data_IF_476086805564
#
_entry.id   IF_476086805564
#
_cell.length_a   1.000
_cell.length_b   1.000
_cell.length_c   1.000
_cell.angle_alpha   90.00
_cell.angle_beta   90.00
_cell.angle_gamma   90.00
#
_symmetry.space_group_name_H-M   'P 1'
#
loop_
_entity.id
_entity.type
_entity.pdbx_description
1 polymer ?
#
# COMPACT_ATOMS: atom_id res chain seq x y z
N UNK A 1 -4.33 4.26 -20.19
CA UNK A 1 -4.98 4.51 -19.15
C UNK A 1 -5.65 5.97 -19.35
N UNK A 2 -6.47 6.25 -19.77
CA UNK A 2 -7.22 7.40 -19.73
C UNK A 2 -7.46 7.95 -18.26
N UNK A 3 -7.07 9.05 -18.28
CA UNK A 3 -7.40 9.59 -16.87
C UNK A 3 -8.53 10.29 -16.67
N UNK A 4 -9.30 9.46 -15.75
CA UNK A 4 -10.36 9.85 -15.49
C UNK A 4 -10.43 10.74 -14.19
N UNK A 5 -10.30 12.03 -14.01
CA UNK A 5 -10.48 13.09 -12.60
C UNK A 5 -8.77 12.97 -12.28
N UNK A 6 -7.92 14.18 -12.22
CA UNK A 6 -7.18 14.42 -11.29
C UNK A 6 -6.23 13.79 -11.00
N UNK A 7 -5.58 12.66 -11.75
CA UNK A 7 -4.53 11.75 -10.75
C UNK A 7 -3.34 12.86 -10.09
N UNK A 8 -3.85 13.48 -9.65
CA UNK A 8 -2.74 14.15 -8.85
C UNK A 8 -3.03 14.19 -7.29
N UNK A 9 -2.27 14.17 -6.11
CA UNK A 9 -2.31 14.04 -4.82
C UNK A 9 -2.89 15.00 -4.52
N UNK A 10 -4.04 14.54 -3.87
CA UNK A 10 -4.55 15.97 -2.79
C UNK A 10 -4.12 15.20 -1.55
N UNK A 11 -3.57 17.13 -0.71
CA UNK A 11 -2.76 16.79 0.83
C UNK A 11 -4.16 16.45 1.16
N UNK A 12 -4.04 15.84 2.32
CA UNK A 12 -4.93 15.39 3.53
C UNK A 12 -4.78 16.48 4.61
N UNK A 13 -5.36 16.97 5.63
CA UNK A 13 -5.08 17.01 6.47
C UNK A 13 -5.19 16.07 7.83
N UNK A 14 -3.92 15.34 8.00
CA UNK A 14 -3.92 14.62 9.08
C UNK A 14 -3.70 14.91 10.48
N UNK A 15 -4.24 16.20 10.89
CA UNK A 15 -4.80 15.87 12.31
C UNK A 15 -6.35 16.15 12.49
N UNK A 16 -6.88 16.33 11.25
CA UNK A 16 -8.40 16.49 11.27
C UNK A 16 -8.44 14.87 11.37
N UNK A 17 -7.98 14.13 9.91
CA UNK A 17 -8.46 12.80 10.24
C UNK A 17 -7.90 11.93 11.24
N UNK A 18 -6.76 12.18 11.71
CA UNK A 18 -6.34 11.59 13.18
C UNK A 18 -7.23 11.80 14.22
N UNK A 19 -7.91 13.00 14.39
CA UNK A 19 -9.02 13.62 15.30
C UNK A 19 -10.13 12.59 14.92
N UNK A 20 -10.40 12.70 13.48
CA UNK A 20 -12.05 11.78 13.13
C UNK A 20 -11.91 10.47 13.09
N UNK A 21 -10.53 10.11 12.93
CA UNK A 21 -10.20 8.51 13.67
C UNK A 21 -10.11 8.46 15.10
N UNK A 22 -9.87 8.84 15.74
CA UNK A 22 -9.84 9.01 17.17
C UNK A 22 -11.21 8.94 17.87
N UNK A 23 -12.12 9.86 16.86
CA UNK A 23 -13.77 9.80 17.41
C UNK A 23 -14.23 8.51 17.06
N UNK A 24 -14.40 8.30 15.66
CA UNK A 24 -15.00 7.14 15.31
C UNK A 24 -14.64 5.96 15.82
N UNK A 25 -13.34 5.34 16.26
CA UNK A 25 -13.22 4.05 17.12
C UNK A 25 -12.97 4.71 18.31
N UNK A 26 -12.79 5.53 18.78
CA UNK A 26 -13.32 5.88 20.35
C UNK A 26 -14.56 5.50 20.52
N UNK A 27 -15.53 5.96 19.64
CA UNK A 27 -17.28 5.63 19.58
C UNK A 27 -17.12 3.82 19.29
N UNK A 28 -16.58 3.42 18.64
CA UNK A 28 -16.52 1.64 18.36
C UNK A 28 -16.53 1.30 19.79
N UNK A 29 -15.12 1.82 20.53
CA UNK A 29 -14.15 1.45 21.77
C UNK A 29 -15.45 1.17 22.65
N UNK A 30 -16.32 2.53 22.76
CA UNK A 30 -17.39 3.05 23.95
C UNK A 30 -18.53 1.84 23.80
N UNK A 31 -19.12 1.36 22.57
CA UNK A 31 -19.49 0.56 22.36
C UNK A 31 -19.32 -0.89 22.46
N UNK A 32 -18.10 -1.29 22.81
CA UNK A 32 -17.31 -2.30 22.95
C UNK A 32 -17.55 -2.77 24.44
N UNK A 33 -16.91 -1.47 25.18
CA UNK A 33 -17.14 -1.13 26.54
C UNK A 33 -18.32 -1.38 27.06
N UNK A 34 -19.27 -1.26 26.53
CA UNK A 34 -20.64 -1.07 26.75
C UNK A 34 -21.50 -2.41 26.84
N UNK A 35 -21.07 -2.80 26.17
CA UNK A 35 -21.24 -4.44 26.16
C UNK A 35 -21.02 -5.32 26.62
N UNK A 36 -19.04 -5.22 26.72
CA UNK A 36 -18.57 -5.51 27.83
C UNK A 36 -18.95 -5.60 29.27
N UNK A 37 -19.40 -4.50 29.93
CA UNK A 37 -19.91 -3.78 30.65
C UNK A 37 -21.37 -4.58 31.11
N UNK A 38 -22.41 -4.79 30.14
CA UNK A 38 -23.73 -5.58 30.24
C UNK A 38 -23.21 -6.86 30.46
N UNK A 39 -22.82 -7.81 29.64
CA UNK A 39 -21.63 -9.09 30.29
C UNK A 39 -21.38 -9.39 31.37
N UNK A 40 -21.16 -8.37 32.15
CA UNK A 40 -20.55 -8.50 33.43
C UNK A 40 -21.47 -9.55 34.91
N UNK A 41 -20.70 -10.51 34.75
CA UNK A 41 -21.19 -11.42 35.81
C UNK A 41 -21.71 -10.90 37.31
N UNK A 42 -20.85 -9.92 37.42
CA UNK A 42 -21.01 -8.92 38.99
C UNK A 42 -22.45 -7.31 38.75
N UNK A 43 -22.91 -7.11 39.82
CA UNK A 43 -23.40 -6.17 39.92
C UNK A 43 -22.44 -4.87 39.59
N UNK A 44 -22.67 -4.33 38.02
CA UNK A 44 -22.26 -3.16 37.79
C UNK A 44 -22.65 -1.95 37.46
N UNK A 45 -22.14 -0.90 37.53
CA UNK A 45 -22.70 0.45 37.25
C UNK A 45 -22.86 0.81 36.33
N UNK A 46 -23.00 1.80 35.60
CA UNK A 46 -22.65 2.11 34.27
C UNK A 46 -21.58 2.60 34.29
N UNK A 47 -21.12 3.29 35.53
CA UNK A 47 -19.54 4.43 35.66
C UNK A 47 -18.73 3.44 35.01
N UNK A 48 -18.83 1.87 35.39
CA UNK A 48 -17.69 1.13 35.11
C UNK A 48 -17.22 0.67 33.50
N UNK A 49 -18.12 1.49 32.50
CA UNK A 49 -17.89 1.30 31.13
C UNK A 49 -16.52 2.53 30.85
N UNK A 50 -16.92 3.47 31.62
CA UNK A 50 -15.69 4.72 31.52
C UNK A 50 -14.45 4.04 32.88
N UNK A 51 -14.81 3.68 33.82
CA UNK A 51 -13.75 3.57 34.89
C UNK A 51 -12.93 2.33 34.78
N UNK A 52 -13.28 1.17 34.66
CA UNK A 52 -13.20 -0.33 34.49
C UNK A 52 -12.53 -0.73 33.06
N UNK A 53 -13.62 -0.07 32.64
CA UNK A 53 -13.52 -0.63 30.65
C UNK A 53 -12.87 0.83 29.45
N UNK A 54 -12.54 1.41 30.56
CA UNK A 54 -12.62 3.08 29.67
C UNK A 54 -11.12 2.50 28.73
N UNK A 55 -10.18 1.61 29.37
CA UNK A 55 -9.21 1.22 28.80
C UNK A 55 -9.01 0.97 27.15
N UNK A 56 -10.58 0.42 27.24
CA UNK A 56 -11.16 -0.52 25.37
C UNK A 56 -10.95 1.03 25.04
N UNK A 57 -11.52 1.77 25.14
CA UNK A 57 -12.40 3.21 24.25
C UNK A 57 -11.04 4.01 24.20
N UNK A 58 -9.70 4.01 25.05
CA UNK A 58 -8.60 4.64 24.80
C UNK A 58 -7.96 4.08 23.91
N UNK A 59 -7.55 2.29 24.22
CA UNK A 59 -7.05 1.80 23.20
C UNK A 59 -7.81 1.56 21.59
N UNK A 60 -8.87 2.02 21.45
CA UNK A 60 -9.52 1.66 20.09
C UNK A 60 -9.17 3.22 19.50
N UNK A 61 -9.55 4.54 20.33
CA UNK A 61 -8.89 5.31 19.79
C UNK A 61 -7.71 6.17 19.59
N UNK A 62 -6.91 5.48 20.58
CA UNK A 62 -5.55 5.15 19.82
C UNK A 62 -4.97 4.49 18.55
N UNK A 63 -5.87 3.90 18.17
CA UNK A 63 -5.61 2.61 17.56
C UNK A 63 -6.04 3.60 16.29
N UNK A 64 -6.91 3.85 16.19
CA UNK A 64 -7.75 4.71 14.78
C UNK A 64 -7.22 5.91 14.98
N UNK A 65 -6.90 6.50 15.53
CA UNK A 65 -5.76 7.66 15.51
C UNK A 65 -4.36 7.81 15.21
N UNK A 66 -3.95 6.77 15.53
CA UNK A 66 -2.44 6.47 14.77
C UNK A 66 -3.02 5.73 13.41
N UNK A 67 -3.62 5.29 13.17
CA UNK A 67 -3.46 5.04 11.56
C UNK A 67 -3.62 5.78 11.12
N UNK A 68 -5.10 6.72 11.08
CA UNK A 68 -5.21 8.24 10.44
C UNK A 68 -4.55 8.82 10.16
N UNK A 69 -3.94 9.51 10.94
CA UNK A 69 -2.71 10.17 11.65
C UNK A 69 -1.49 9.83 10.25
N UNK A 70 -1.12 8.45 10.72
CA UNK A 70 0.30 8.23 10.37
C UNK A 70 -0.05 7.75 8.39
N UNK A 71 -1.47 7.29 8.25
CA UNK A 71 -1.95 7.34 6.77
C UNK A 71 -1.96 8.52 6.10
N UNK A 72 -2.88 9.62 6.10
CA UNK A 72 -2.74 10.91 6.00
C UNK A 72 -0.93 11.70 6.27
N UNK A 73 -0.50 11.18 6.82
CA UNK A 73 0.96 11.90 7.22
C UNK A 73 2.38 11.55 6.17
N UNK A 74 1.90 9.87 5.98
CA UNK A 74 2.45 9.24 4.85
C UNK A 74 2.15 9.62 3.23
N UNK A 75 1.00 9.53 3.43
CA UNK A 75 0.37 10.14 1.87
C UNK A 75 0.44 11.54 1.68
N UNK A 76 0.82 12.42 2.18
CA UNK A 76 1.25 14.06 2.12
C UNK A 76 2.87 14.11 2.09
N UNK A 77 4.07 12.96 2.75
CA UNK A 77 5.16 12.94 2.31
C UNK A 77 5.48 12.20 1.11
N UNK A 78 4.71 11.16 0.53
CA UNK A 78 5.14 10.73 -0.92
C UNK A 78 4.38 11.47 -1.93
N UNK A 79 3.35 12.27 -1.67
CA UNK A 79 2.26 12.53 -2.87
C UNK A 79 1.93 12.01 -3.39
N UNK A 80 1.25 10.80 -3.14
CA UNK A 80 1.17 9.38 -3.33
C UNK A 80 -0.23 8.73 -2.54
N UNK A 81 -1.48 8.29 -3.26
CA UNK A 81 -2.40 7.25 -2.99
C UNK A 81 -1.83 5.59 -3.00
N UNK A 82 -1.45 5.04 -2.22
CA UNK A 82 -0.98 3.44 -2.34
C UNK A 82 -1.16 3.02 -1.16
N UNK A 83 -1.15 1.53 -1.10
CA UNK A 83 -1.12 0.93 -0.77
C UNK A 83 0.21 0.48 0.70
N UNK A 84 1.55 1.27 0.45
CA UNK A 84 2.16 1.63 1.18
C UNK A 84 1.91 2.67 2.53
N UNK A 85 0.93 3.68 2.30
CA UNK A 85 0.09 4.35 3.41
C UNK A 85 -0.24 3.67 4.22
N UNK A 86 -1.42 2.52 3.63
CA UNK A 86 -2.06 1.37 4.42
C UNK A 86 -0.85 0.63 5.53
N UNK A 87 0.18 0.11 4.78
CA UNK A 87 0.87 -0.46 5.78
C UNK A 87 1.60 0.32 6.82
N UNK A 88 2.16 1.49 6.46
CA UNK A 88 3.08 2.52 7.80
C UNK A 88 1.63 2.99 9.09
N UNK A 89 0.67 3.07 8.15
CA UNK A 89 -0.77 3.71 9.41
C UNK A 89 -1.12 2.28 10.37
N UNK A 90 -1.43 1.01 9.24
CA UNK A 90 -1.53 0.00 9.84
C UNK A 90 -0.46 -0.97 11.30
N UNK A 91 0.80 -0.53 10.55
CA UNK A 91 1.49 -0.60 11.73
C UNK A 91 1.64 0.38 12.83
N UNK A 92 2.02 1.51 13.00
CA UNK A 92 1.14 2.47 13.48
C UNK A 92 0.09 2.21 14.69
N UNK A 93 -0.89 1.96 14.41
CA UNK A 93 -2.49 1.41 15.04
C UNK A 93 -2.04 0.15 15.76
N UNK A 94 -1.74 -0.87 14.95
CA UNK A 94 -1.31 -2.15 15.61
C UNK A 94 0.06 -1.84 16.59
N UNK A 95 1.27 -1.37 16.19
CA UNK A 95 1.78 -0.37 17.78
C UNK A 95 1.32 -0.15 18.89
N UNK A 96 0.08 0.74 18.47
CA UNK A 96 -0.85 1.56 19.57
C UNK A 96 -1.29 0.93 20.82
N UNK A 97 -2.39 -0.16 19.73
CA UNK A 97 -2.74 -1.30 20.72
C UNK A 97 -1.50 -2.28 21.01
N UNK A 98 -0.75 -2.35 20.60
CA UNK A 98 0.37 -3.44 21.99
C UNK A 98 1.55 -2.43 22.74
N UNK A 99 1.19 -1.10 22.71
CA UNK A 99 1.57 -0.41 23.96
C UNK A 99 1.34 -0.91 25.19
N UNK A 100 -0.12 -0.91 25.58
CA UNK A 100 -0.75 -1.51 26.67
C UNK A 100 0.08 -2.33 27.31
N UNK A 101 0.66 -3.64 26.56
CA UNK A 101 1.48 -4.92 26.91
C UNK A 101 2.82 -4.44 27.51
N UNK A 102 3.53 -3.28 27.19
CA UNK A 102 4.15 -3.06 27.85
C UNK A 102 5.66 -3.57 27.51
N UNK A 103 5.61 -4.28 26.04
CA UNK A 103 6.82 -5.46 25.76
C UNK A 103 6.75 -4.93 24.46
N UNK A 104 8.66 -4.54 24.26
CA UNK A 104 9.38 -3.93 23.07
C UNK A 104 8.36 -5.10 21.83
N UNK A 105 8.92 -6.33 22.00
CA UNK A 105 8.34 -7.56 20.73
C UNK A 105 7.15 -7.83 20.49
N UNK A 106 6.02 -7.53 21.56
CA UNK A 106 4.42 -7.42 21.26
C UNK A 106 4.23 -6.55 20.71
N UNK A 107 4.58 -4.66 20.85
CA UNK A 107 4.62 -3.65 20.13
C UNK A 107 4.91 -4.03 18.15
N UNK A 108 5.91 -4.50 18.57
CA UNK A 108 6.38 -4.29 16.92
C UNK A 108 5.73 -5.68 16.42
N UNK A 109 5.25 -6.73 17.34
CA UNK A 109 4.80 -7.94 16.38
C UNK A 109 3.00 -7.82 15.83
N UNK A 110 2.65 -7.35 16.85
CA UNK A 110 1.06 -6.59 16.78
C UNK A 110 1.02 -5.28 15.33
N UNK A 111 2.01 -4.71 15.47
CA UNK A 111 2.56 -3.23 14.71
C UNK A 111 2.89 -4.03 12.74
N UNK A 112 3.28 -5.07 13.13
CA UNK A 112 3.80 -5.53 11.78
C UNK A 112 2.84 -6.43 11.41
N UNK A 113 2.44 -7.89 12.51
CA UNK A 113 1.00 -8.32 11.58
C UNK A 113 -0.20 -7.13 11.23
N UNK A 114 -0.28 -6.28 11.76
CA UNK A 114 -1.91 -4.84 11.28
C UNK A 114 -1.11 -4.40 10.62
N UNK A 115 -0.15 -4.10 10.51
CA UNK A 115 0.28 -3.08 8.64
C UNK A 115 0.36 -3.95 7.58
N UNK A 116 1.16 -5.60 7.94
CA UNK A 116 1.19 -6.18 6.57
C UNK A 116 -0.32 -6.56 6.19
N UNK A 117 -1.26 -7.16 7.12
CA UNK A 117 -3.08 -7.11 6.78
C UNK A 117 -3.65 -6.09 6.07
N UNK A 118 -3.53 -5.21 6.49
CA UNK A 118 -3.66 -3.66 5.89
C UNK A 118 -3.35 -3.63 4.39
N UNK A 119 -1.84 -3.72 4.23
CA UNK A 119 -1.26 -3.44 2.75
C UNK A 119 -2.02 -5.02 2.26
N UNK A 120 -1.57 -5.72 2.67
CA UNK A 120 -2.37 -6.52 1.80
C UNK A 120 -3.71 -6.58 1.51
N UNK A 121 -4.61 -6.18 2.13
CA UNK A 121 -6.14 -6.03 2.16
C UNK A 121 -6.34 -4.61 1.28
N UNK A 122 -5.59 -3.77 1.49
CA UNK A 122 -5.79 -2.10 -0.44
C UNK A 122 -4.85 -2.56 -1.19
N UNK A 123 -3.93 -3.65 -0.77
CA UNK A 123 -3.05 -4.25 -2.07
C UNK A 123 -4.19 -5.45 -2.97
N UNK A 124 -4.88 -5.73 -2.51
CA UNK A 124 -5.98 -6.77 -3.11
C UNK A 124 -7.32 -6.00 -3.47
N UNK A 125 -7.18 -4.40 -3.35
CA UNK A 125 -8.66 -3.69 -3.82
C UNK A 125 -9.33 -3.53 -2.70
N UNK A 126 -8.72 -3.18 -1.62
CA UNK A 126 -9.97 -2.44 -0.64
C UNK A 126 -11.03 -2.62 -0.24
N UNK A 127 -11.51 -3.41 -0.78
CA UNK A 127 -13.20 -3.50 -0.88
C UNK A 127 -13.48 -5.55 -0.58
N UNK A 128 -14.43 -5.54 0.56
CA UNK A 128 -14.94 -6.76 0.99
C UNK A 128 -16.01 -7.76 -0.26
N UNK A 129 -16.40 -6.48 -0.92
CA UNK A 129 -17.49 -7.01 -2.20
C UNK A 129 -16.65 -7.33 -3.21
N UNK A 130 -15.93 -7.26 -3.75
CA UNK A 130 -15.31 -8.14 -4.69
C UNK A 130 -14.99 -6.90 -5.71
N UNK A 131 -13.98 -7.16 -6.57
CA UNK A 131 -13.49 -6.08 -7.76
C UNK A 131 -14.78 -5.74 -8.93
N UNK A 132 -15.76 -6.40 -8.62
CA UNK A 132 -16.23 -7.01 -10.33
C UNK A 132 -17.28 -5.77 -10.23
N UNK A 133 -17.44 -5.22 -9.25
CA UNK A 133 -18.57 -3.83 -9.31
C UNK A 133 -17.89 -2.31 -8.63
N UNK A 134 -16.85 -1.85 -9.01
CA UNK A 134 -15.98 -0.84 -9.34
C UNK A 134 -16.53 -0.16 -10.52
N UNK A 135 -17.14 0.91 -10.06
CA UNK A 135 -17.84 1.80 -11.08
C UNK A 135 -16.86 3.09 -12.24
N UNK A 136 -15.81 3.36 -10.95
CA UNK A 136 -13.88 3.79 -11.32
C UNK A 136 -13.63 3.12 -12.28
N UNK A 137 -13.69 2.18 -12.91
CA UNK A 137 -12.74 0.94 -13.60
C UNK A 137 -13.89 1.37 -14.92
N UNK A 138 -13.13 1.47 -16.51
CA UNK A 138 -13.78 1.55 -16.96
C UNK A 138 -13.78 0.26 -17.80
N UNK A 139 -14.73 -0.57 -17.83
CA UNK A 139 -14.86 -2.16 -18.54
C UNK A 139 -14.52 -2.32 -19.45
N UNK A 140 -14.44 -1.31 -20.68
CA UNK A 140 -13.90 -1.22 -22.04
C UNK A 140 -12.04 -1.43 -21.91
N UNK A 141 -11.68 -0.19 -21.35
CA UNK A 141 -10.00 -0.31 -21.09
C UNK A 141 -9.62 -1.96 -20.00
N UNK A 142 -9.82 -2.10 -19.30
CA UNK A 142 -9.83 -3.68 -18.90
C UNK A 142 -9.68 -4.84 -19.58
N UNK A 143 -10.85 -4.65 -20.51
CA UNK A 143 -11.38 -5.70 -21.57
C UNK A 143 -10.42 -5.84 -22.95
N UNK A 144 -9.41 -4.33 -22.38
CA UNK A 144 -8.82 -3.88 -24.33
C UNK A 144 -7.48 -4.38 -23.49
N UNK A 145 -7.47 -4.20 -22.29
CA UNK A 145 -6.07 -4.25 -21.54
C UNK A 145 -5.77 -6.25 -21.69
N UNK A 146 -7.01 -6.92 -21.49
CA UNK A 146 -6.93 -8.23 -21.14
C UNK A 146 -6.76 -8.52 -22.52
N UNK A 147 -7.33 -8.36 -23.87
CA UNK A 147 -6.87 -8.56 -25.06
C UNK A 147 -5.39 -8.42 -25.78
N UNK A 148 -4.80 -6.70 -25.08
CA UNK A 148 -3.56 -6.36 -25.12
C UNK A 148 -2.44 -7.43 -24.86
N UNK A 149 -2.95 -8.28 -23.49
CA UNK A 149 -1.56 -8.90 -22.82
C UNK A 149 -1.41 -10.09 -24.18
N UNK A 150 -2.24 -10.78 -24.77
CA UNK A 150 -1.85 -12.09 -25.99
C UNK A 150 -0.66 -11.66 -26.47
N UNK A 151 -0.28 -9.78 -27.39
CA UNK A 151 0.80 -9.60 -28.03
C UNK A 151 1.09 -8.63 -27.39
N UNK A 152 2.34 -8.36 -26.50
CA UNK A 152 2.45 -6.79 -26.32
C UNK A 152 3.87 -6.52 -27.78
N UNK A 153 3.77 -5.33 -27.98
CA UNK A 153 4.77 -4.83 -28.48
C UNK A 153 6.46 -4.41 -28.17
N UNK A 154 7.43 -4.99 -28.86
CA UNK A 154 8.76 -5.44 -27.86
C UNK A 154 9.11 -4.06 -27.44
N UNK A 155 9.20 -3.20 -27.69
CA UNK A 155 9.35 -2.19 -27.42
C UNK A 155 8.51 -1.31 -26.21
N UNK A 156 7.55 -1.58 -25.32
CA UNK A 156 6.67 -1.95 -24.50
C UNK A 156 7.47 -2.64 -23.55
N UNK A 157 7.94 -3.78 -24.03
CA UNK A 157 8.47 -4.72 -23.00
C UNK A 157 9.85 -4.20 -22.45
N UNK A 158 10.87 -3.60 -23.43
CA UNK A 158 11.93 -2.53 -23.59
C UNK A 158 12.08 -1.93 -22.44
N UNK A 159 10.99 -1.14 -22.63
CA UNK A 159 10.98 0.08 -21.53
C UNK A 159 10.97 -0.37 -20.30
N UNK A 160 9.73 -1.52 -20.04
CA UNK A 160 9.32 -2.19 -18.39
C UNK A 160 10.95 -2.75 -18.28
N UNK A 161 11.02 -4.11 -18.57
CA UNK A 161 12.25 -5.27 -17.91
C UNK A 161 13.21 -4.48 -18.43
N UNK A 162 14.27 -3.48 -19.33
CA UNK A 162 14.93 -3.30 -20.04
C UNK A 162 15.85 -4.11 -21.03
N UNK A 163 16.38 -3.99 -21.77
CA UNK A 163 17.45 -4.57 -22.44
C UNK A 163 18.22 -5.66 -21.59
N UNK A 164 18.86 -6.87 -22.36
CA UNK A 164 19.14 -8.08 -21.50
C UNK A 164 18.88 -9.14 -21.06
N UNK A 165 19.12 -10.06 -20.43
CA UNK A 165 18.71 -11.36 -20.04
C UNK A 165 17.88 -12.18 -20.77
N UNK A 166 18.10 -12.27 -22.41
CA UNK A 166 17.54 -13.11 -23.39
C UNK A 166 16.89 -12.12 -24.51
N UNK A 167 16.50 -10.56 -23.73
CA UNK A 167 15.95 -9.84 -24.34
C UNK A 167 16.91 -9.11 -25.28
N UNK A 168 16.68 -9.25 -26.47
CA UNK A 168 17.92 -8.86 -28.10
C UNK A 168 16.60 -8.16 -28.91
N UNK A 169 16.58 -6.56 -28.72
CA UNK A 169 15.98 -6.28 -29.74
C UNK A 169 16.82 -6.08 -30.99
N UNK A 170 16.32 -5.72 -32.44
CA UNK A 170 16.95 -5.26 -33.44
C UNK A 170 17.74 -4.02 -32.74
N UNK A 171 19.26 -3.98 -33.35
CA UNK A 171 20.56 -3.21 -32.81
C UNK A 171 20.75 -3.34 -31.43
N UNK A 172 20.88 -4.52 -31.11
CA UNK A 172 21.04 -4.59 -28.84
C UNK A 172 22.60 -4.93 -29.31
N UNK A 173 23.61 -5.35 -30.22
CA UNK A 173 24.54 -5.62 -30.96
C UNK A 173 25.77 -4.40 -30.44
N UNK A 174 25.21 -3.48 -31.01
CA UNK A 174 25.83 -2.35 -31.18
C UNK A 174 25.69 -1.38 -29.60
N UNK A 175 24.01 -1.00 -29.26
CA UNK A 175 24.08 -0.49 -28.41
C UNK A 175 25.26 -1.59 -27.04
N UNK A 176 25.30 -2.92 -27.13
CA UNK A 176 25.87 -3.52 -26.25
C UNK A 176 27.34 -3.32 -26.17
N UNK A 177 27.89 -3.03 -27.54
CA UNK A 177 29.06 -2.35 -27.60
C UNK A 177 29.53 -1.02 -27.17
N UNK A 178 28.71 0.00 -27.11
CA UNK A 178 28.76 1.38 -26.14
C UNK A 178 28.85 1.19 -25.40
N UNK A 179 28.24 0.38 -24.63
CA UNK A 179 28.18 0.57 -22.98
C UNK A 179 29.51 -0.81 -22.98
N UNK A 180 29.64 -1.52 -23.27
CA UNK A 180 31.37 -2.24 -22.96
C UNK A 180 32.37 -1.58 -23.70
N UNK A 181 32.47 -0.77 -23.85
CA UNK A 181 33.86 0.36 -24.13
C UNK A 181 32.98 1.82 -23.69
N UNK A 182 32.24 1.49 -23.10
CA UNK A 182 32.16 3.23 -22.33
C UNK A 182 32.74 2.53 -20.57
N UNK A 183 32.38 1.26 -20.47
CA UNK A 183 32.09 0.47 -18.77
C UNK A 183 33.85 0.29 -18.78
N UNK A 184 34.30 -0.27 -19.76
CA UNK A 184 35.35 -1.23 -20.07
C UNK A 184 36.62 -0.53 -20.89
N UNK A 185 36.78 0.53 -21.82
CA UNK A 185 37.52 0.43 -22.72
C UNK A 185 38.14 -0.37 -23.82
N UNK A 186 37.02 -1.57 -23.80
CA UNK A 186 37.55 -2.34 -24.47
C UNK A 186 36.70 -2.27 -26.25
N UNK A 187 37.36 -2.19 -27.26
CA UNK A 187 36.32 -2.00 -28.94
C UNK A 187 36.45 -3.30 -29.25
N UNK A 188 35.50 -4.42 -28.86
CA UNK A 188 35.02 -5.47 -30.07
C UNK A 188 34.48 -5.55 -31.17
N UNK A 189 35.27 -5.58 -32.19
CA UNK A 189 34.97 -5.60 -33.45
C UNK A 189 34.60 -6.60 -33.98
N UNK A 190 33.46 -6.45 -35.17
CA UNK A 190 32.58 -7.48 -35.62
C UNK A 190 33.26 -8.39 -36.69
N UNK A 191 33.45 -9.34 -36.62
CA UNK A 191 33.57 -10.25 -37.75
C UNK A 191 32.77 -10.31 -38.48
N UNK A 192 32.39 -9.87 -39.83
CA UNK A 192 30.87 -9.99 -40.59
C UNK A 192 30.56 -11.42 -40.93
N UNK A 193 29.86 -12.37 -40.49
CA UNK A 193 28.89 -13.62 -41.04
C UNK A 193 28.06 -13.19 -42.01
N UNK A 194 28.38 -11.82 -42.85
CA UNK A 194 27.83 -12.25 -44.22
C UNK A 194 28.41 -11.68 -45.44
N UNK A 195 28.37 -13.25 -46.57
CA UNK A 195 29.14 -13.25 -47.46
C UNK A 195 29.31 -12.28 -48.64
N UNK A 196 28.05 -11.00 -48.68
CA UNK A 196 28.10 -10.01 -49.58
C UNK A 196 28.37 -8.80 -49.38
N UNK A 197 29.03 -8.75 -48.27
CA UNK A 197 29.61 -7.17 -47.93
C UNK A 197 31.21 -6.85 -48.43
N UNK A 198 31.26 -6.64 -49.46
CA UNK A 198 32.25 -5.73 -49.98
C UNK A 198 31.94 -4.56 -51.08
#
# INVERSE_FOLDING_TARGET
MAPTGDDHYHPKDAIHEGLRGALVYGGVGLLFAAAKNSLAKSNVGSLTTFTKNGGIIATFAAAGSAYEFTRSASSNLREKDDHWNHAVGGFAAGAAVGLRTGRMPRILGYGAFVGVALAAFDYTGGALKGYLNRPDVDEYERKEMLRKNRRRPIEETIAEVGEGRGIKPPGYEERRRERLKEKYGIDINTVSADPGAA
#
